data_IF_718980040253
#
_entry.id   IF_718980040253
#
_cell.length_a   1.000
_cell.length_b   1.000
_cell.length_c   1.000
_cell.angle_alpha   90.00
_cell.angle_beta   90.00
_cell.angle_gamma   90.00
#
_symmetry.space_group_name_H-M   'P 1'
#
loop_
_entity.id
_entity.type
_entity.pdbx_description
1 polymer ?
#
# COMPACT_ATOMS: atom_id res chain seq x y z
N UNK A 1 -41.90 20.89 -22.21
CA UNK A 1 -41.70 20.16 -21.53
C UNK A 1 -41.20 18.93 -20.50
N UNK A 2 -41.13 18.37 -19.69
CA UNK A 2 -40.02 17.79 -19.60
C UNK A 2 -41.09 16.15 -19.59
N UNK A 3 -40.40 15.34 -19.39
CA UNK A 3 -40.91 14.21 -19.70
C UNK A 3 -40.29 12.96 -18.32
N UNK A 4 -41.15 13.17 -17.49
CA UNK A 4 -40.63 12.55 -16.10
C UNK A 4 -40.71 10.87 -16.17
N UNK A 5 -39.86 9.83 -16.05
CA UNK A 5 -39.36 8.93 -15.93
C UNK A 5 -39.87 8.03 -14.95
N UNK A 6 -40.82 7.36 -14.37
CA UNK A 6 -41.02 6.69 -13.16
C UNK A 6 -40.28 5.54 -12.70
N UNK A 7 -39.87 5.44 -11.62
CA UNK A 7 -39.06 4.34 -10.92
C UNK A 7 -40.45 3.39 -10.14
N UNK A 8 -40.46 2.43 -10.89
CA UNK A 8 -41.35 1.47 -10.27
C UNK A 8 -40.50 0.13 -9.17
N UNK A 9 -41.28 0.50 -7.89
CA UNK A 9 -40.63 -0.17 -7.23
C UNK A 9 -41.27 -1.87 -7.22
N UNK A 10 -40.29 -2.68 -7.47
CA UNK A 10 -40.44 -4.00 -7.67
C UNK A 10 -40.27 -4.49 -5.57
N UNK A 11 -41.24 -5.25 -5.11
CA UNK A 11 -41.24 -5.71 -4.01
C UNK A 11 -41.61 -7.00 -4.26
N UNK A 12 -40.62 -8.06 -3.51
CA UNK A 12 -41.04 -9.59 -3.91
C UNK A 12 -40.54 -10.38 -2.26
N UNK A 13 -41.85 -10.68 -1.76
CA UNK A 13 -41.51 -11.51 -0.67
C UNK A 13 -41.75 -13.21 -1.18
N UNK A 14 -40.84 -13.88 -0.53
CA UNK A 14 -40.64 -15.04 0.28
C UNK A 14 -41.48 -16.01 -0.40
N UNK A 15 -41.79 -17.32 -1.12
CA UNK A 15 -42.61 -17.98 -0.88
C UNK A 15 -41.84 -19.49 -0.46
N UNK A 16 -42.02 -20.27 0.26
CA UNK A 16 -41.76 -21.50 0.76
C UNK A 16 -41.94 -22.26 -0.25
N UNK A 17 -41.09 -23.56 -0.64
CA UNK A 17 -41.42 -24.82 -1.50
C UNK A 17 -40.49 -25.81 -0.76
N UNK A 18 -40.78 -26.57 -0.28
CA UNK A 18 -39.92 -27.94 -0.20
C UNK A 18 -40.15 -29.01 -1.49
N UNK A 19 -38.93 -29.23 -1.80
CA UNK A 19 -39.24 -30.78 -2.31
C UNK A 19 -38.02 -31.39 -2.59
N UNK A 20 -37.57 -32.05 -1.82
CA UNK A 20 -36.67 -33.41 -2.42
C UNK A 20 -36.81 -34.10 -3.63
N UNK A 21 -35.33 -34.59 -3.96
CA UNK A 21 -34.97 -35.50 -4.84
C UNK A 21 -33.79 -35.35 -5.72
N UNK A 22 -32.80 -36.33 -5.81
CA UNK A 22 -32.11 -37.37 -6.58
C UNK A 22 -30.66 -37.02 -6.72
N UNK A 23 -29.33 -37.47 -6.50
CA UNK A 23 -28.09 -37.29 -6.58
C UNK A 23 -27.94 -37.14 -8.10
N UNK A 24 -27.04 -36.27 -8.58
CA UNK A 24 -26.47 -36.42 -9.99
C UNK A 24 -25.22 -35.74 -9.59
N UNK A 25 -24.16 -36.92 -9.62
CA UNK A 25 -22.44 -36.50 -9.20
C UNK A 25 -21.71 -35.93 -10.63
N UNK A 26 -22.05 -34.62 -10.63
CA UNK A 26 -21.07 -34.25 -11.71
C UNK A 26 -19.82 -33.08 -11.43
N UNK A 27 -19.01 -34.03 -11.60
CA UNK A 27 -17.33 -33.41 -10.97
C UNK A 27 -17.35 -31.81 -11.73
N UNK A 28 -18.16 -30.33 -10.93
CA UNK A 28 -17.70 -29.63 -11.39
C UNK A 28 -16.20 -29.30 -10.81
N UNK A 29 -15.44 -28.49 -12.02
CA UNK A 29 -14.23 -28.44 -11.19
C UNK A 29 -14.32 -26.89 -10.33
N UNK A 30 -13.52 -27.27 -9.50
CA UNK A 30 -13.17 -26.26 -8.40
C UNK A 30 -12.93 -24.84 -9.30
N UNK A 31 -13.23 -23.91 -9.42
CA UNK A 31 -12.61 -22.91 -9.54
C UNK A 31 -12.49 -22.56 -8.51
N UNK A 32 -10.89 -22.57 -8.14
CA UNK A 32 -10.52 -21.84 -7.33
C UNK A 32 -11.16 -19.71 -7.70
N UNK A 33 -11.71 -19.76 -6.64
CA UNK A 33 -11.51 -18.51 -6.53
C UNK A 33 -9.97 -17.25 -6.37
N UNK A 34 -10.14 -16.52 -6.99
CA UNK A 34 -8.97 -16.22 -7.01
C UNK A 34 -8.83 -15.33 -5.70
N UNK A 35 -8.43 -15.68 -4.49
CA UNK A 35 -8.27 -15.49 -3.16
C UNK A 35 -6.77 -14.55 -3.40
N UNK A 36 -6.33 -13.85 -2.47
CA UNK A 36 -5.40 -13.00 -2.23
C UNK A 36 -3.77 -14.05 -2.40
N UNK A 37 -2.68 -13.84 -2.83
CA UNK A 37 -1.39 -14.55 -3.23
C UNK A 37 -1.21 -14.46 -1.99
N UNK A 38 -0.11 -15.58 -1.49
CA UNK A 38 0.84 -15.59 -0.44
C UNK A 38 1.55 -14.79 0.09
N UNK A 39 1.95 -13.70 -0.88
CA UNK A 39 2.57 -12.60 -0.55
C UNK A 39 1.46 -11.22 -0.33
N UNK A 40 0.29 -11.37 -0.66
CA UNK A 40 -0.66 -10.18 -0.32
C UNK A 40 -1.03 -10.51 1.29
N UNK A 41 -1.47 -12.23 1.02
CA UNK A 41 -1.23 -12.36 2.70
C UNK A 41 -0.14 -12.28 3.58
N UNK A 42 0.52 -12.23 3.80
CA UNK A 42 2.12 -11.75 4.53
C UNK A 42 1.67 -10.27 4.41
N UNK A 43 1.53 -9.83 3.65
CA UNK A 43 1.29 -8.19 3.74
C UNK A 43 0.00 -7.76 4.76
N UNK A 44 -0.87 -8.39 4.59
CA UNK A 44 -2.04 -7.98 5.17
C UNK A 44 -1.78 -8.78 7.12
N UNK A 45 -0.96 -9.77 7.25
CA UNK A 45 -0.53 -9.90 8.71
C UNK A 45 0.36 -9.45 9.38
N UNK A 46 1.07 -8.86 8.00
CA UNK A 46 2.47 -7.80 8.88
C UNK A 46 1.45 -6.42 8.89
N UNK A 47 0.37 -5.93 8.13
CA UNK A 47 0.13 -4.64 8.65
C UNK A 47 -0.99 -4.99 10.05
N UNK A 48 -1.60 -6.08 10.78
CA UNK A 48 -2.47 -6.21 11.18
C UNK A 48 -1.50 -6.12 12.99
N UNK A 49 -0.38 -6.42 12.74
CA UNK A 49 1.03 -6.48 13.46
C UNK A 49 1.39 -5.45 13.83
N UNK A 50 1.42 -4.54 12.85
CA UNK A 50 2.08 -3.07 12.43
C UNK A 50 0.61 -2.09 13.56
N UNK A 51 -0.20 -2.21 13.20
CA UNK A 51 -1.82 -1.89 14.07
C UNK A 51 -1.54 -2.23 15.39
N UNK A 52 -1.49 -3.13 15.90
CA UNK A 52 -1.41 -3.73 17.06
C UNK A 52 -0.43 -3.53 17.60
N UNK A 53 0.88 -2.93 17.52
CA UNK A 53 1.82 -2.21 17.82
C UNK A 53 1.79 -0.98 18.06
N UNK A 54 0.88 -0.16 16.71
CA UNK A 54 0.64 1.37 17.02
C UNK A 54 -0.03 1.29 18.06
N UNK A 55 -1.46 0.59 18.14
CA UNK A 55 -2.28 0.61 19.41
C UNK A 55 -1.74 0.60 20.67
N UNK A 56 -0.58 -0.30 20.66
CA UNK A 56 -0.20 -0.31 22.49
C UNK A 56 0.90 0.90 22.58
N UNK A 57 1.37 1.25 21.46
CA UNK A 57 2.23 2.18 22.10
C UNK A 57 1.89 3.56 22.49
N UNK A 58 0.35 4.05 22.04
CA UNK A 58 -0.23 5.40 22.22
C UNK A 58 0.30 6.24 21.00
N UNK A 59 -0.25 7.40 21.35
CA UNK A 59 -0.17 8.95 20.22
C UNK A 59 1.87 9.29 20.45
N UNK A 60 2.23 8.94 21.18
CA UNK A 60 3.90 9.32 21.64
C UNK A 60 5.07 8.23 21.14
N UNK A 61 4.34 7.34 20.59
CA UNK A 61 5.24 6.31 19.95
C UNK A 61 6.44 7.15 18.82
N UNK A 62 7.92 6.84 19.94
CA UNK A 62 9.10 7.65 19.30
C UNK A 62 9.14 7.49 17.80
N UNK A 63 9.74 8.61 17.22
CA UNK A 63 10.40 8.28 15.83
C UNK A 63 11.36 7.58 15.59
N UNK A 64 12.32 7.73 16.27
CA UNK A 64 13.35 6.26 16.96
C UNK A 64 13.67 4.89 16.96
N UNK A 65 11.85 4.52 17.42
CA UNK A 65 11.25 2.96 17.48
C UNK A 65 11.20 2.63 15.48
N UNK A 66 9.82 4.22 15.24
CA UNK A 66 9.22 3.55 13.55
C UNK A 66 11.06 3.67 12.94
N UNK A 67 11.96 4.45 12.81
CA UNK A 67 12.87 4.35 12.37
C UNK A 67 13.96 2.98 12.46
N UNK A 68 14.15 2.28 13.46
CA UNK A 68 14.54 1.49 13.84
C UNK A 68 13.91 0.11 12.75
N UNK A 69 12.76 -0.27 12.79
CA UNK A 69 11.37 -0.78 12.01
C UNK A 69 11.82 -0.93 10.75
N UNK A 70 11.85 0.72 10.54
CA UNK A 70 12.03 0.85 8.73
C UNK A 70 13.36 0.03 8.49
N UNK A 71 14.56 0.29 9.54
CA UNK A 71 15.93 -0.14 9.05
C UNK A 71 15.80 -1.56 8.95
N UNK A 72 15.18 -2.42 9.59
CA UNK A 72 15.18 -3.69 10.28
C UNK A 72 14.17 -4.18 8.74
N UNK A 73 13.25 -3.44 8.58
CA UNK A 73 12.65 -4.09 6.97
C UNK A 73 13.65 -3.85 5.95
N UNK A 74 14.37 -2.90 6.04
CA UNK A 74 15.35 -2.77 5.02
C UNK A 74 16.46 -3.85 4.99
N UNK A 75 16.82 -4.14 6.30
CA UNK A 75 18.07 -5.09 6.31
C UNK A 75 17.80 -6.56 5.96
N UNK A 76 16.28 -6.66 5.92
CA UNK A 76 15.69 -7.73 4.78
C UNK A 76 15.62 -7.90 3.75
N UNK A 77 15.90 -7.12 3.20
CA UNK A 77 15.72 -6.78 1.71
C UNK A 77 16.72 -7.55 0.95
N UNK A 78 16.82 -8.30 -0.15
CA UNK A 78 17.76 -8.66 -0.98
C UNK A 78 18.29 -7.29 -1.77
N UNK A 79 19.68 -7.71 -2.38
CA UNK A 79 20.63 -6.40 -3.42
C UNK A 79 19.50 -7.26 -4.66
N UNK A 80 19.27 -6.14 -5.44
CA UNK A 80 19.74 -4.49 -5.23
C UNK A 80 18.51 -3.78 -4.53
N UNK A 81 17.74 -4.13 -3.76
CA UNK A 81 16.28 -3.43 -3.65
C UNK A 81 16.87 -2.88 -2.18
N UNK A 82 17.46 -3.93 -1.38
CA UNK A 82 18.21 -3.02 -0.03
C UNK A 82 19.32 -1.77 0.03
N UNK A 83 20.23 -1.85 -1.11
CA UNK A 83 20.97 -0.81 -1.68
C UNK A 83 20.12 0.41 -1.60
N UNK A 84 18.98 0.19 -2.90
CA UNK A 84 18.25 1.58 -3.27
C UNK A 84 17.06 2.18 -1.68
N UNK A 85 16.51 1.19 -1.31
CA UNK A 85 15.92 1.67 0.30
C UNK A 85 16.56 2.25 1.23
N UNK A 86 18.37 1.91 1.53
CA UNK A 86 18.99 2.87 2.16
C UNK A 86 19.37 4.05 1.74
N UNK A 87 19.72 4.07 0.52
CA UNK A 87 19.87 5.62 0.10
C UNK A 87 18.80 6.33 -0.10
N UNK A 88 17.49 5.65 -0.40
CA UNK A 88 15.82 6.48 -0.39
C UNK A 88 15.83 6.91 1.22
N UNK A 89 15.92 6.00 1.64
CA UNK A 89 15.64 6.78 3.80
C UNK A 89 16.53 7.26 4.09
N UNK A 90 18.06 8.00 3.66
CA UNK A 90 18.65 9.01 3.26
C UNK A 90 17.98 10.05 2.90
N UNK A 91 18.22 9.82 1.96
CA UNK A 91 17.42 10.74 0.65
C UNK A 91 16.18 11.62 1.78
N UNK A 92 15.08 11.05 1.80
CA UNK A 92 13.86 11.44 2.22
C UNK A 92 14.15 12.03 4.03
N UNK A 93 14.61 11.53 5.07
CA UNK A 93 14.88 12.04 5.47
C UNK A 93 15.64 13.52 5.95
N UNK A 94 16.87 13.70 4.34
CA UNK A 94 17.34 15.34 4.51
C UNK A 94 16.53 15.66 3.75
N UNK A 95 15.71 15.24 2.87
CA UNK A 95 14.60 16.40 2.03
C UNK A 95 13.51 16.46 2.60
N UNK A 96 12.97 15.93 3.34
CA UNK A 96 11.46 16.16 4.38
C UNK A 96 11.86 15.51 5.74
N UNK A 97 12.22 16.50 6.27
CA UNK A 97 12.48 16.29 8.05
C UNK A 97 11.08 16.09 8.92
N UNK A 98 10.25 16.94 8.37
CA UNK A 98 9.03 16.68 8.91
C UNK A 98 8.39 15.37 8.76
N UNK A 99 8.69 14.39 7.72
CA UNK A 99 8.02 12.88 8.05
C UNK A 99 8.83 11.96 8.81
N UNK A 100 8.18 11.44 9.26
CA UNK A 100 8.55 10.01 10.08
C UNK A 100 8.84 8.77 10.25
N UNK A 101 9.87 8.03 9.71
CA UNK A 101 9.68 6.99 9.36
C UNK A 101 8.78 6.06 10.19
N UNK A 102 8.01 4.89 9.39
CA UNK A 102 7.44 3.78 9.34
C UNK A 102 7.17 2.49 8.87
N UNK A 103 7.12 1.47 8.89
CA UNK A 103 6.96 0.23 8.65
C UNK A 103 5.12 0.50 8.07
N UNK A 104 4.72 -0.25 6.64
CA UNK A 104 3.39 -0.17 6.13
C UNK A 104 3.27 -1.19 5.34
N UNK A 105 2.64 -2.49 5.58
CA UNK A 105 2.71 -3.83 5.23
C UNK A 105 3.64 -4.80 5.06
N UNK A 106 4.72 -3.75 5.70
CA UNK A 106 6.10 -4.57 5.87
C UNK A 106 6.76 -3.43 5.29
N UNK A 107 6.83 -2.43 4.69
CA UNK A 107 7.57 -1.59 3.63
C UNK A 107 8.12 -0.81 4.04
N UNK A 108 9.43 0.55 4.00
CA UNK A 108 9.58 1.31 4.62
C UNK A 108 8.60 2.97 4.45
N UNK A 109 7.93 3.80 4.96
CA UNK A 109 6.88 3.88 4.33
C UNK A 109 7.08 5.47 5.00
N UNK A 110 7.06 6.56 4.60
CA UNK A 110 7.17 7.76 4.91
C UNK A 110 6.10 8.62 5.53
N UNK A 111 5.54 8.81 6.80
CA UNK A 111 4.10 9.76 7.40
C UNK A 111 4.55 10.85 7.80
N UNK A 112 3.43 11.78 7.68
CA UNK A 112 3.26 12.96 8.70
C UNK A 112 1.82 12.95 9.29
N UNK A 113 1.92 13.24 10.62
CA UNK A 113 0.94 13.23 11.35
C UNK A 113 0.03 11.60 11.50
N UNK A 114 0.68 11.04 11.50
CA UNK A 114 0.19 9.18 11.31
C UNK A 114 0.16 8.85 10.07
N UNK A 115 -0.11 10.02 8.83
CA UNK A 115 -0.88 9.35 7.42
C UNK A 115 0.65 9.26 6.78
N UNK A 116 0.76 8.35 6.14
CA UNK A 116 2.05 7.84 4.85
C UNK A 116 1.55 8.72 4.32
N UNK A 117 2.53 9.32 3.36
CA UNK A 117 2.99 10.05 2.14
C UNK A 117 3.69 9.85 1.30
N UNK A 118 4.62 8.91 1.52
CA UNK A 118 5.32 8.45 0.82
C UNK A 118 5.92 7.18 1.19
N UNK A 119 6.60 5.97 0.25
CA UNK A 119 6.76 4.29 0.15
C UNK A 119 7.75 3.77 -0.35
N UNK A 120 8.62 2.86 0.06
CA UNK A 120 9.13 2.22 -1.21
C UNK A 120 8.60 0.59 -0.83
N UNK A 121 8.51 0.02 -1.97
CA UNK A 121 8.20 -1.64 -2.66
C UNK A 121 9.17 -1.99 -2.63
N UNK A 122 10.20 -3.05 -2.53
CA UNK A 122 11.00 -4.02 -2.99
C UNK A 122 9.97 -4.71 -3.87
N UNK A 123 10.88 -5.15 -4.92
CA UNK A 123 10.23 -6.04 -6.46
C UNK A 123 10.05 -7.35 -5.80
N UNK A 124 11.07 -8.05 -4.71
CA UNK A 124 10.60 -9.25 -4.01
C UNK A 124 9.72 -9.16 -3.25
N UNK A 125 8.99 -8.24 -2.91
CA UNK A 125 8.01 -8.47 -1.64
C UNK A 125 6.59 -8.82 -2.86
N UNK A 126 6.55 -8.59 -3.89
CA UNK A 126 4.64 -9.13 -4.71
C UNK A 126 5.83 -10.03 -5.59
N UNK A 127 6.79 -10.24 -5.85
CA UNK A 127 7.64 -10.84 -7.19
C UNK A 127 7.27 -9.77 -8.15
N UNK A 128 7.78 -8.79 -8.35
CA UNK A 128 7.00 -7.87 -9.05
C UNK A 128 8.76 -7.50 -10.26
N UNK A 129 8.34 -6.99 -11.37
CA UNK A 129 9.59 -6.70 -12.31
C UNK A 129 10.88 -5.82 -11.82
N UNK A 130 10.05 -5.05 -11.30
CA UNK A 130 10.87 -3.29 -10.67
C UNK A 130 10.27 -3.20 -9.14
N UNK A 131 11.33 -2.49 -8.51
CA UNK A 131 10.83 -1.78 -7.18
C UNK A 131 9.83 -0.63 -7.07
N UNK A 132 9.31 -0.06 -6.76
CA UNK A 132 7.79 0.99 -7.01
C UNK A 132 8.36 2.24 -5.69
N UNK A 133 8.66 3.11 -5.98
CA UNK A 133 8.10 4.27 -4.93
C UNK A 133 7.01 4.69 -5.58
N UNK A 134 6.34 4.80 -4.30
CA UNK A 134 4.92 5.56 -4.65
C UNK A 134 4.78 6.57 -3.40
N UNK A 135 3.67 7.38 -3.95
CA UNK A 135 2.70 8.24 -2.64
C UNK A 135 1.24 7.67 -2.68
N UNK A 136 1.02 8.20 -1.29
CA UNK A 136 -0.78 8.08 -0.76
C UNK A 136 -1.13 9.24 -1.40
N UNK A 137 -2.42 9.70 -1.32
CA UNK A 137 -3.39 10.61 -1.21
C UNK A 137 -3.01 11.85 -0.41
N UNK A 138 -2.40 11.46 0.37
CA UNK A 138 -1.62 12.78 1.67
C UNK A 138 -0.58 13.55 0.78
N UNK A 139 -0.40 13.03 0.12
CA UNK A 139 0.97 13.78 -0.86
C UNK A 139 0.45 14.87 -1.63
N UNK A 140 0.85 16.00 -0.91
CA UNK A 140 0.62 17.31 -2.22
C UNK A 140 1.41 17.49 -3.60
N UNK A 141 0.68 16.46 -4.43
CA UNK A 141 1.44 16.51 -6.00
C UNK A 141 0.71 16.75 -6.89
N UNK A 142 -0.73 17.50 -6.22
CA UNK A 142 -1.84 17.78 -7.23
C UNK A 142 -1.22 18.36 -8.09
N UNK A 143 -1.42 18.41 -9.55
CA UNK A 143 -1.16 19.00 -10.98
C UNK A 143 -2.36 19.07 -11.74
N UNK A 144 -2.87 19.86 -12.66
CA UNK A 144 -3.73 20.13 -12.80
C UNK A 144 -5.10 18.95 -12.47
N UNK A 145 -5.39 18.39 -13.73
CA UNK A 145 -6.79 17.07 -13.41
C UNK A 145 -5.92 15.78 -13.33
N UNK A 146 -4.60 15.65 -13.37
CA UNK A 146 -3.66 14.19 -13.85
C UNK A 146 -2.32 15.16 -12.94
N UNK A 147 -2.18 13.32 -12.37
CA UNK A 147 -0.45 13.55 -11.85
C UNK A 147 0.10 12.35 -11.50
N UNK A 148 1.37 11.74 -11.59
CA UNK A 148 1.90 10.53 -11.01
C UNK A 148 1.81 10.49 -9.49
N UNK A 149 1.94 9.17 -9.11
CA UNK A 149 1.76 8.86 -7.78
C UNK A 149 2.64 8.01 -7.65
N UNK A 150 3.17 7.11 -8.41
CA UNK A 150 3.77 6.09 -8.43
C UNK A 150 4.48 5.81 -9.42
N UNK A 151 6.07 5.33 -9.45
CA UNK A 151 7.33 5.18 -10.08
C UNK A 151 7.83 4.01 -9.96
N UNK A 152 8.10 2.94 -11.29
CA UNK A 152 8.73 2.00 -11.57
C UNK A 152 9.95 2.19 -11.28
N UNK A 153 11.01 1.70 -10.45
CA UNK A 153 12.09 1.97 -10.14
C UNK A 153 12.96 0.69 -9.73
N UNK A 154 14.32 1.13 -11.36
CA UNK A 154 15.03 -0.25 -11.47
C UNK A 154 16.52 -0.39 -10.84
N UNK A 155 16.96 1.42 -11.01
CA UNK A 155 17.68 1.80 -10.14
C UNK A 155 18.05 3.08 -9.98
N UNK A 156 18.91 3.51 -8.66
CA UNK A 156 19.04 4.77 -8.40
C UNK A 156 19.89 5.69 -9.06
N UNK A 157 19.95 6.28 -9.82
CA UNK A 157 21.21 6.96 -10.14
C UNK A 157 21.27 8.70 -9.38
N UNK A 158 22.20 9.33 -9.84
CA UNK A 158 21.64 10.65 -9.39
C UNK A 158 20.79 11.53 -9.58
N UNK A 159 20.15 11.14 -11.10
CA UNK A 159 19.40 11.83 -11.80
C UNK A 159 18.29 11.18 -11.13
N UNK A 160 17.55 10.16 -10.58
CA UNK A 160 16.26 9.61 -10.02
C UNK A 160 16.18 10.18 -8.54
N UNK A 161 17.45 10.22 -7.72
CA UNK A 161 17.63 10.49 -6.37
C UNK A 161 17.16 12.15 -6.20
N UNK A 162 17.68 12.93 -7.46
CA UNK A 162 17.18 14.44 -7.52
C UNK A 162 16.00 14.46 -7.46
N UNK A 163 15.09 13.86 -8.37
CA UNK A 163 14.20 13.98 -9.04
C UNK A 163 12.82 13.32 -7.90
N UNK A 164 13.58 12.30 -7.08
CA UNK A 164 12.98 11.84 -5.59
C UNK A 164 12.61 13.06 -4.64
N UNK A 165 13.94 13.22 -4.66
CA UNK A 165 14.39 14.78 -3.72
C UNK A 165 12.97 16.00 -4.03
N UNK A 166 13.37 16.22 -5.49
CA UNK A 166 12.12 17.26 -5.59
C UNK A 166 10.51 16.95 -5.55
N UNK A 167 10.06 15.94 -5.38
CA UNK A 167 9.11 14.96 -5.28
C UNK A 167 8.40 14.98 -4.16
N UNK A 168 9.67 14.40 -2.99
CA UNK A 168 9.29 14.51 -1.53
C UNK A 168 9.36 15.88 -0.78
N UNK A 169 9.89 16.47 -1.49
CA UNK A 169 9.69 18.28 -1.19
C UNK A 169 8.31 18.79 -1.19
N UNK A 170 7.95 18.78 -2.72
CA UNK A 170 6.79 18.61 -3.28
C UNK A 170 5.55 18.33 -2.20
N UNK A 171 5.70 17.23 -2.12
CA UNK A 171 4.80 16.43 -1.19
C UNK A 171 4.01 16.63 0.22
N UNK A 172 5.32 17.27 0.67
CA UNK A 172 5.14 18.07 2.10
C UNK A 172 5.17 19.53 2.10
N UNK A 173 5.11 19.94 1.08
CA UNK A 173 4.86 21.22 1.03
C UNK A 173 3.25 22.02 1.46
#
# INVERSE_FOLDING_TARGET
LPTQIEYEELSMSPKKGTQKSARNTTAIGKKKSRGFTDEERAAMKERAQELKAEARRGPHADQADGESAVLAKIAEMPEPDRAMARRLHALIKASAPALSPKTWYGMPAYARDGKVVCFFQSAQKFKSRYATFGFSDEANLDEDAMWPTSFALKELTAAEEARIAALVKKAVS
#
